data_IF_998481482012
#
_entry.id   IF_998481482012
#
_cell.length_a   1.000
_cell.length_b   1.000
_cell.length_c   1.000
_cell.angle_alpha   90.00
_cell.angle_beta   90.00
_cell.angle_gamma   90.00
#
_symmetry.space_group_name_H-M   'P 1'
#
loop_
_entity.id
_entity.type
_entity.pdbx_description
1 polymer ?
#
# COMPACT_ATOMS: atom_id res chain seq x y z
N UNK A 1 30.95 37.20 21.11
CA UNK A 1 29.26 36.63 20.65
C UNK A 1 29.39 35.14 20.31
N UNK A 2 28.50 34.67 20.65
CA UNK A 2 28.37 33.12 20.91
C UNK A 2 26.79 32.93 19.70
N UNK A 3 26.85 31.99 18.81
CA UNK A 3 26.33 31.46 17.83
C UNK A 3 25.72 30.46 18.53
N UNK A 4 24.60 30.76 19.25
CA UNK A 4 24.05 28.94 19.52
C UNK A 4 23.18 28.62 18.32
N UNK A 5 23.67 27.59 18.19
CA UNK A 5 22.58 26.18 17.43
C UNK A 5 21.35 26.16 17.86
N UNK A 6 20.29 26.08 17.25
CA UNK A 6 19.15 26.12 17.70
C UNK A 6 18.84 24.93 16.56
N UNK A 7 19.45 24.10 15.95
CA UNK A 7 18.70 23.29 14.97
C UNK A 7 18.65 21.68 15.40
N UNK A 8 19.04 21.43 16.82
CA UNK A 8 19.46 20.07 17.04
C UNK A 8 18.03 19.46 17.75
N UNK A 9 17.29 20.24 18.36
CA UNK A 9 16.08 20.09 19.23
C UNK A 9 15.16 20.06 18.13
N UNK A 10 14.85 20.43 17.09
CA UNK A 10 13.68 19.98 16.62
C UNK A 10 13.69 18.92 15.10
N UNK A 11 14.91 18.37 15.31
CA UNK A 11 15.41 17.33 14.33
C UNK A 11 15.17 16.24 15.39
N UNK A 12 15.64 16.25 16.68
CA UNK A 12 14.85 15.42 17.69
C UNK A 12 13.56 14.95 17.97
N UNK A 13 12.86 16.02 18.29
CA UNK A 13 11.95 15.71 18.03
C UNK A 13 10.76 15.10 17.16
N UNK A 14 11.40 15.66 15.89
CA UNK A 14 10.28 14.91 14.67
C UNK A 14 10.84 13.62 14.56
N UNK A 15 12.25 13.07 14.96
CA UNK A 15 12.41 11.39 14.72
C UNK A 15 11.94 10.91 15.93
N UNK A 16 11.53 11.45 17.10
CA UNK A 16 11.20 10.74 18.29
C UNK A 16 9.29 10.77 17.82
N UNK A 17 8.83 11.99 17.29
CA UNK A 17 7.31 11.72 16.58
C UNK A 17 7.19 10.32 15.50
N UNK A 18 8.15 10.43 15.02
CA UNK A 18 7.80 9.40 13.77
C UNK A 18 8.49 7.89 14.44
N UNK A 19 9.01 8.10 15.16
CA UNK A 19 9.46 6.12 15.71
C UNK A 19 8.07 6.15 16.88
N UNK A 20 7.60 6.92 17.73
CA UNK A 20 5.72 6.97 18.10
C UNK A 20 4.47 6.39 17.65
N UNK A 21 5.08 6.69 16.03
CA UNK A 21 3.87 6.80 14.80
C UNK A 21 4.30 5.26 14.54
N UNK A 22 5.33 5.05 14.06
CA UNK A 22 6.39 3.61 13.49
C UNK A 22 5.44 2.42 14.59
N UNK A 23 5.83 3.11 16.04
CA UNK A 23 5.62 1.64 17.37
C UNK A 23 4.06 1.40 17.21
N UNK A 24 3.31 2.18 17.12
CA UNK A 24 2.10 2.03 16.84
C UNK A 24 0.96 1.95 15.64
N UNK A 25 1.90 1.59 15.23
CA UNK A 25 1.04 1.56 13.52
C UNK A 25 1.18 -0.37 13.08
N UNK A 26 0.12 -0.46 12.92
CA UNK A 26 0.15 -2.22 12.02
C UNK A 26 0.92 -2.38 11.48
N UNK A 27 1.17 -1.67 10.66
CA UNK A 27 1.84 -1.51 9.05
C UNK A 27 3.44 -2.27 9.07
N UNK A 28 4.14 -1.60 10.43
CA UNK A 28 5.12 -1.18 10.49
C UNK A 28 5.75 -1.64 12.00
N UNK A 29 5.37 -2.34 12.90
CA UNK A 29 5.48 -2.67 14.38
C UNK A 29 5.10 -3.97 14.42
N UNK A 30 6.14 -5.09 14.53
CA UNK A 30 5.26 -6.39 14.74
C UNK A 30 4.51 -6.79 15.50
N UNK A 31 4.62 -6.09 16.93
CA UNK A 31 4.14 -6.15 17.92
C UNK A 31 2.91 -5.25 17.55
N UNK A 32 2.14 -4.24 17.03
CA UNK A 32 1.47 -3.51 16.90
C UNK A 32 0.46 -4.60 15.70
N UNK A 33 1.12 -5.27 14.43
CA UNK A 33 0.21 -6.10 14.07
C UNK A 33 -0.39 -7.96 14.96
N UNK A 34 0.02 -7.80 16.14
CA UNK A 34 -0.74 -8.78 16.67
C UNK A 34 -1.94 -7.93 17.18
N UNK A 35 -2.12 -6.82 17.85
CA UNK A 35 -2.99 -6.23 18.58
C UNK A 35 -4.00 -5.13 17.83
N UNK A 36 -3.77 -4.54 16.46
CA UNK A 36 -4.62 -4.02 15.49
C UNK A 36 -4.75 -4.58 14.27
N UNK A 37 -6.20 -4.21 13.71
CA UNK A 37 -6.57 -4.63 12.55
C UNK A 37 -6.47 -3.52 11.53
N UNK A 38 -6.53 -3.25 10.08
CA UNK A 38 -6.63 -2.46 9.52
C UNK A 38 -7.65 -3.20 8.25
N UNK A 39 -8.34 -1.86 7.53
CA UNK A 39 -9.02 -2.77 6.29
C UNK A 39 -8.82 -1.57 5.08
N UNK A 40 -8.68 -2.32 4.02
CA UNK A 40 -8.62 -1.67 2.74
C UNK A 40 -10.02 -1.17 2.28
N UNK A 41 -10.27 -0.27 1.75
CA UNK A 41 -11.88 0.48 0.53
C UNK A 41 -11.69 -0.17 -0.86
N UNK A 42 -11.98 0.23 -1.71
CA UNK A 42 -11.86 0.24 -2.95
C UNK A 42 -12.92 1.04 -3.61
N UNK A 43 -12.29 2.07 -3.44
CA UNK A 43 -12.95 3.49 -3.52
C UNK A 43 -12.42 3.93 -5.32
N UNK A 44 -11.21 3.68 -5.26
CA UNK A 44 -10.58 3.92 -6.49
C UNK A 44 -10.32 3.81 -7.69
N UNK A 45 -11.24 2.92 -8.82
CA UNK A 45 -11.20 2.26 -9.47
C UNK A 45 -10.48 2.97 -10.73
N UNK A 46 -9.97 4.28 -11.00
CA UNK A 46 -9.13 4.32 -11.85
C UNK A 46 -7.59 4.54 -12.01
N UNK A 47 -7.13 4.64 -12.69
CA UNK A 47 -5.24 4.94 -12.54
C UNK A 47 -4.98 5.09 -14.09
N UNK A 48 -3.86 6.06 -13.77
CA UNK A 48 -3.60 7.19 -14.91
C UNK A 48 -2.01 6.57 -14.96
N UNK A 49 -1.95 5.43 -14.69
CA UNK A 49 -0.42 4.57 -15.51
C UNK A 49 -1.00 2.70 -15.99
N UNK A 50 0.01 2.55 -17.05
CA UNK A 50 0.05 1.13 -16.83
C UNK A 50 0.86 0.15 -16.40
N UNK A 51 0.97 -0.24 -15.59
CA UNK A 51 2.02 -1.30 -15.32
C UNK A 51 2.14 -2.63 -16.38
N UNK A 52 3.26 -3.12 -16.58
CA UNK A 52 3.32 -4.28 -17.20
C UNK A 52 3.30 -5.60 -16.46
N UNK A 53 2.61 -5.26 -15.19
CA UNK A 53 2.72 -6.21 -14.35
C UNK A 53 1.53 -5.98 -13.62
N UNK A 54 0.43 -5.15 -14.12
CA UNK A 54 -0.63 -4.78 -13.28
C UNK A 54 -1.99 -5.88 -15.07
N UNK A 55 -3.00 -6.25 -14.59
CA UNK A 55 -4.09 -6.56 -15.37
C UNK A 55 -5.80 -5.73 -14.47
N UNK A 56 -5.67 -4.39 -15.37
CA UNK A 56 -6.74 -3.68 -14.54
C UNK A 56 -8.07 -4.67 -14.28
N UNK A 57 -8.58 -5.58 -14.74
CA UNK A 57 -9.17 -6.55 -14.55
C UNK A 57 -9.46 -7.12 -12.69
N UNK A 58 -8.35 -6.98 -12.18
CA UNK A 58 -8.48 -7.50 -11.11
C UNK A 58 -7.49 -5.90 -10.24
N UNK A 59 -7.54 -6.50 -8.41
CA UNK A 59 -6.84 -5.29 -7.98
C UNK A 59 -5.57 -5.12 -8.29
N UNK A 60 -5.57 -3.70 -7.78
CA UNK A 60 -3.74 -3.30 -7.94
C UNK A 60 -2.76 -4.19 -7.26
N UNK A 61 -1.87 -4.73 -8.20
CA UNK A 61 -0.48 -5.61 -7.89
C UNK A 61 0.16 -5.60 -7.15
N UNK A 62 0.41 -3.95 -6.13
CA UNK A 62 1.18 -3.40 -5.68
C UNK A 62 0.47 -3.42 -3.81
N UNK A 63 -0.58 -3.41 -3.86
CA UNK A 63 -1.43 -4.16 -2.87
C UNK A 63 -2.05 -5.25 -2.38
N UNK A 64 -2.56 -5.88 -3.35
CA UNK A 64 -3.05 -7.41 -3.19
C UNK A 64 -2.56 -7.95 -4.31
N UNK A 65 -3.04 -9.33 -3.93
CA UNK A 65 -2.45 -10.50 -5.30
C UNK A 65 -3.28 -10.60 -6.55
N UNK A 66 -2.53 -11.04 -7.13
CA UNK A 66 -3.50 -11.01 -8.69
C UNK A 66 -4.22 -11.97 -8.62
N UNK A 67 -6.06 -11.94 -9.10
CA UNK A 67 -7.33 -12.40 -9.04
C UNK A 67 -7.96 -12.29 -7.87
N UNK A 68 -7.45 -11.06 -6.96
CA UNK A 68 -8.46 -10.51 -5.70
C UNK A 68 -9.07 -9.11 -6.34
N UNK A 69 -10.76 -9.61 -6.46
CA UNK A 69 -11.41 -8.79 -7.32
C UNK A 69 -12.31 -7.68 -6.00
N UNK A 70 -12.03 -6.71 -6.08
CA UNK A 70 -12.67 -5.68 -5.06
C UNK A 70 -13.93 -4.70 -5.57
N UNK A 71 -14.98 -5.08 -4.79
CA UNK A 71 -16.30 -4.06 -5.62
C UNK A 71 -16.04 -2.82 -5.36
N UNK A 72 -16.20 -2.01 -6.15
CA UNK A 72 -16.41 -0.75 -6.06
C UNK A 72 -17.12 -0.02 -5.63
N UNK A 73 -16.73 0.70 -4.53
CA UNK A 73 -17.97 1.30 -3.53
C UNK A 73 -17.61 2.86 -3.57
N UNK A 74 -19.41 3.31 -3.34
CA UNK A 74 -19.38 4.98 -3.34
C UNK A 74 -18.76 5.45 -1.87
N UNK A 75 -18.04 6.73 -2.01
CA UNK A 75 -17.48 6.81 0.02
C UNK A 75 -18.21 6.68 1.13
N UNK A 76 -19.67 7.02 0.94
CA UNK A 76 -20.52 6.97 1.51
C UNK A 76 -21.42 5.73 2.07
N UNK A 77 -20.71 4.14 1.26
CA UNK A 77 -21.08 2.55 1.22
C UNK A 77 -19.92 2.44 2.06
N UNK A 78 -18.42 2.85 1.60
CA UNK A 78 -16.96 2.56 1.97
C UNK A 78 -17.31 3.30 3.51
N UNK A 79 -17.51 4.32 3.54
CA UNK A 79 -17.17 5.16 5.12
C UNK A 79 -18.70 3.96 6.09
N UNK A 80 -20.06 3.83 5.32
CA UNK A 80 -20.59 2.97 6.13
C UNK A 80 -20.07 2.08 6.65
N UNK A 81 -19.35 1.30 5.48
CA UNK A 81 -19.06 0.05 6.07
C UNK A 81 -17.80 -0.02 7.19
N UNK A 82 -17.06 0.84 6.75
CA UNK A 82 -15.69 1.17 8.17
C UNK A 82 -16.53 1.42 9.65
N UNK A 83 -17.59 2.16 9.44
CA UNK A 83 -18.02 2.20 10.47
C UNK A 83 -18.90 1.23 11.33
N UNK A 84 -19.49 0.08 10.60
CA UNK A 84 -20.15 -0.83 10.68
C UNK A 84 -18.80 -2.30 11.16
N UNK A 85 -18.06 -1.96 10.44
CA UNK A 85 -16.66 -3.02 10.82
C UNK A 85 -15.93 -2.29 11.95
N UNK A 86 -16.15 -0.96 12.58
CA UNK A 86 -15.41 -0.70 13.73
C UNK A 86 -16.08 -1.01 14.84
N UNK A 87 -17.46 -0.99 15.01
CA UNK A 87 -18.20 -0.98 16.09
C UNK A 87 -18.44 -2.76 16.23
N UNK A 88 -17.72 -3.33 15.53
CA UNK A 88 -17.49 -5.29 15.51
C UNK A 88 -16.32 -5.29 15.85
N UNK A 89 -15.11 -4.73 15.08
CA UNK A 89 -13.96 -5.01 15.35
C UNK A 89 -13.25 -4.06 16.52
N UNK A 90 -13.20 -3.73 17.22
CA UNK A 90 -12.48 -2.76 18.31
C UNK A 90 -11.06 -2.16 17.79
N UNK A 91 -10.44 -3.58 17.40
CA UNK A 91 -9.03 -3.75 17.47
C UNK A 91 -9.04 -2.66 15.67
N UNK A 92 -9.64 -2.60 14.78
CA UNK A 92 -9.62 -1.62 13.73
C UNK A 92 -9.19 -0.68 13.92
N UNK A 93 -7.58 -0.24 13.65
CA UNK A 93 -7.39 0.71 13.66
C UNK A 93 -6.92 1.96 12.97
N UNK A 94 -6.73 1.25 11.71
CA UNK A 94 -6.48 1.39 10.15
C UNK A 94 -6.85 1.90 9.35
N UNK A 95 -7.77 2.54 8.15
CA UNK A 95 -8.44 2.68 7.11
C UNK A 95 -7.30 2.83 6.15
N UNK A 96 -6.90 2.26 4.98
CA UNK A 96 -6.59 2.16 3.76
C UNK A 96 -7.27 2.89 2.18
N UNK A 97 -6.66 3.07 1.89
CA UNK A 97 -7.26 3.86 0.18
C UNK A 97 -6.52 3.19 -0.95
N UNK A 98 -6.54 1.91 -1.38
CA UNK A 98 -5.76 1.15 -2.00
C UNK A 98 -5.69 0.87 -3.33
N UNK A 99 -6.65 1.46 -4.04
CA UNK A 99 -7.20 0.49 -4.91
C UNK A 99 -8.91 0.19 -5.59
N UNK A 100 -9.07 -0.38 -6.38
CA UNK A 100 -8.96 -1.18 -7.23
C UNK A 100 -7.42 -0.53 -8.28
N UNK A 101 -7.43 1.00 -8.25
CA UNK A 101 -6.93 1.65 -9.14
C UNK A 101 -5.48 2.18 -8.24
N UNK A 102 -5.69 3.66 -8.72
CA UNK A 102 -4.64 4.51 -7.55
C UNK A 102 -5.51 5.39 -7.30
N UNK A 103 -5.42 5.61 -5.83
CA UNK A 103 -6.43 6.63 -4.67
C UNK A 103 -5.87 8.40 -5.48
N UNK A 104 -4.90 8.57 -6.14
CA UNK A 104 -4.51 9.94 -6.61
C UNK A 104 -5.12 9.96 -7.98
N UNK A 105 -5.52 8.62 -8.92
CA UNK A 105 -6.07 8.97 -9.93
C UNK A 105 -7.76 9.24 -9.56
N UNK A 106 -8.46 9.23 -8.50
CA UNK A 106 -9.43 9.21 -7.87
C UNK A 106 -9.56 10.22 -7.18
N UNK A 107 -9.02 11.56 -6.69
CA UNK A 107 -9.07 12.50 -5.83
C UNK A 107 -10.11 12.26 -5.03
N UNK A 108 -11.73 12.92 -5.93
CA UNK A 108 -12.89 13.35 -5.60
C UNK A 108 -13.34 12.25 -4.60
N UNK A 109 -13.24 11.43 -4.61
CA UNK A 109 -13.55 9.73 -4.23
C UNK A 109 -12.84 9.31 -2.71
N UNK A 110 -11.52 9.61 -2.75
CA UNK A 110 -10.20 9.66 -2.36
C UNK A 110 -10.49 10.52 -0.89
N UNK A 111 -10.34 11.35 -1.47
CA UNK A 111 -10.44 12.87 -0.21
C UNK A 111 -11.63 12.84 0.65
N UNK A 112 -13.02 12.81 -0.16
CA UNK A 112 -14.57 12.63 0.07
C UNK A 112 -14.32 11.64 1.36
N UNK A 113 -13.53 10.43 0.99
CA UNK A 113 -13.78 9.30 1.60
C UNK A 113 -13.05 9.77 3.21
N UNK A 114 -11.85 10.72 2.96
CA UNK A 114 -10.85 10.78 4.08
C UNK A 114 -11.78 12.35 4.78
N UNK A 115 -12.24 12.91 4.36
CA UNK A 115 -12.99 13.61 5.05
C UNK A 115 -14.60 13.79 5.74
N UNK A 116 -14.97 12.11 5.33
CA UNK A 116 -16.00 11.97 5.96
C UNK A 116 -15.72 11.19 7.26
N UNK A 117 -14.24 10.43 6.96
CA UNK A 117 -14.06 9.51 8.11
C UNK A 117 -13.45 10.73 9.29
N UNK A 118 -12.70 11.49 8.88
CA UNK A 118 -11.90 12.56 9.33
C UNK A 118 -13.07 13.36 10.63
N UNK A 119 -14.04 13.74 10.09
CA UNK A 119 -15.33 13.88 10.96
C UNK A 119 -15.63 12.88 11.61
N UNK A 120 -16.19 11.42 11.27
CA UNK A 120 -16.94 10.67 11.96
C UNK A 120 -16.31 9.60 12.88
N UNK A 121 -15.14 9.52 12.74
CA UNK A 121 -14.27 8.04 12.96
C UNK A 121 -12.44 9.05 13.14
N UNK A 122 -12.17 10.36 14.39
CA UNK A 122 -11.39 10.89 14.21
C UNK A 122 -9.89 9.86 14.66
N UNK A 123 -10.33 9.06 15.79
CA UNK A 123 -9.23 8.13 16.10
C UNK A 123 -8.62 6.83 15.12
N UNK A 124 -9.47 6.61 13.73
CA UNK A 124 -8.70 6.02 12.58
C UNK A 124 -7.69 6.95 11.93
N UNK A 125 -6.91 5.86 12.14
CA UNK A 125 -5.35 6.30 11.17
C UNK A 125 -5.93 6.13 9.78
N UNK A 126 -5.55 6.77 8.94
CA UNK A 126 -5.92 7.08 7.46
C UNK A 126 -4.15 6.85 6.73
N UNK A 127 -4.52 5.66 5.40
CA UNK A 127 -3.74 5.55 4.43
C UNK A 127 -3.70 5.55 3.16
N UNK A 128 -3.07 5.62 2.68
CA UNK A 128 -3.18 5.54 0.79
C UNK A 128 -2.08 5.18 0.43
N UNK A 129 -2.42 4.53 -0.58
CA UNK A 129 -1.55 3.97 -1.71
C UNK A 129 -1.49 4.41 -2.93
N UNK A 130 -0.26 4.75 -3.63
CA UNK A 130 -0.17 5.84 -4.94
C UNK A 130 0.70 5.21 -5.87
N UNK A 131 0.93 5.20 -7.39
CA UNK A 131 1.73 5.64 -8.02
C UNK A 131 2.46 6.74 -8.31
N UNK A 132 1.74 7.42 -7.50
CA UNK A 132 3.37 8.81 -7.43
C UNK A 132 3.37 9.72 -8.26
N UNK A 133 2.48 9.39 -9.54
CA UNK A 133 2.16 10.48 -10.89
C UNK A 133 1.45 11.81 -10.10
N UNK A 134 0.63 11.94 -9.43
CA UNK A 134 -0.18 13.02 -9.07
C UNK A 134 0.02 13.28 -7.70
N UNK A 135 1.23 12.48 -7.02
CA UNK A 135 1.77 12.83 -5.59
C UNK A 135 1.30 14.50 -5.56
N UNK A 136 2.77 15.00 -6.05
CA UNK A 136 2.42 16.61 -5.92
C UNK A 136 1.33 17.53 -5.52
N UNK A 137 0.77 17.25 -6.13
CA UNK A 137 -0.81 18.00 -6.49
C UNK A 137 -1.43 17.55 -5.11
N UNK A 138 -1.41 16.99 -4.62
CA UNK A 138 -1.99 16.40 -3.09
C UNK A 138 -1.59 16.53 -1.89
N UNK A 139 -0.43 16.70 -1.50
CA UNK A 139 0.09 16.83 -0.69
C UNK A 139 -0.37 17.87 0.48
N UNK A 140 -0.85 18.59 -0.08
CA UNK A 140 -1.89 19.85 0.95
C UNK A 140 -3.01 18.97 1.52
N UNK A 141 -3.72 18.08 0.38
CA UNK A 141 -4.75 17.70 0.95
C UNK A 141 -4.56 16.21 2.08
N UNK A 142 -3.61 15.60 1.63
CA UNK A 142 -3.11 15.10 2.71
C UNK A 142 -2.75 15.25 3.90
N UNK A 143 -2.24 16.29 4.02
CA UNK A 143 -1.72 17.07 5.19
C UNK A 143 -3.19 17.56 6.09
N UNK A 144 -4.04 18.08 5.14
CA UNK A 144 -5.29 18.64 5.89
C UNK A 144 -6.09 17.43 6.39
N UNK A 145 -6.16 16.37 5.64
CA UNK A 145 -6.67 15.33 6.07
C UNK A 145 -6.27 13.93 7.43
N UNK A 146 -4.93 14.88 7.88
CA UNK A 146 -4.38 14.22 8.40
C UNK A 146 -3.86 12.77 8.30
N UNK A 147 -3.50 12.42 6.92
CA UNK A 147 -3.36 11.28 6.78
C UNK A 147 -2.00 10.62 7.05
N UNK A 148 -2.46 9.48 8.12
CA UNK A 148 -1.20 9.33 8.81
C UNK A 148 0.53 8.74 7.85
N UNK A 149 -0.13 8.01 6.56
CA UNK A 149 0.99 7.32 5.97
C UNK A 149 0.95 7.87 4.63
N UNK A 150 1.77 7.17 3.36
CA UNK A 150 1.65 7.43 1.91
C UNK A 150 2.56 6.09 1.54
N UNK A 151 2.06 5.22 1.04
CA UNK A 151 2.89 3.77 0.68
C UNK A 151 2.82 4.81 -1.56
N UNK A 152 4.17 4.44 -1.37
CA UNK A 152 4.38 5.36 -2.96
C UNK A 152 5.35 3.92 -3.95
N UNK A 153 4.51 3.71 -5.27
CA UNK A 153 5.21 2.52 -5.52
C UNK A 153 6.34 3.25 -6.65
N UNK A 154 7.58 3.10 -6.42
CA UNK A 154 8.54 2.85 -7.12
C UNK A 154 9.33 1.78 -7.34
N UNK A 155 9.78 1.57 -8.88
CA UNK A 155 9.98 0.59 -9.41
C UNK A 155 11.77 0.69 -9.98
N UNK A 156 12.22 2.39 -9.92
CA UNK A 156 13.59 2.48 -10.80
C UNK A 156 13.67 3.83 -10.27
N UNK A 157 15.21 4.56 -10.13
CA UNK A 157 15.33 6.04 -10.21
C UNK A 157 16.16 6.03 -11.60
N UNK A 158 16.45 5.45 -12.49
CA UNK A 158 17.28 5.23 -13.82
C UNK A 158 16.20 7.05 -14.22
N UNK A 159 17.13 8.24 -14.25
CA UNK A 159 16.70 9.26 -15.31
C UNK A 159 16.84 9.22 -16.44
N UNK A 160 17.45 8.25 -16.78
CA UNK A 160 17.43 8.09 -18.69
C UNK A 160 15.96 7.60 -18.71
N UNK A 161 15.23 7.09 -18.16
CA UNK A 161 13.91 6.42 -18.14
C UNK A 161 13.49 5.11 -18.96
N UNK A 162 15.24 4.51 -19.33
CA UNK A 162 15.16 3.58 -20.10
C UNK A 162 14.58 1.90 -19.13
N UNK A 163 15.01 1.93 -18.05
CA UNK A 163 13.75 1.22 -16.79
C UNK A 163 13.15 1.14 -16.79
N UNK A 164 12.34 2.64 -16.66
CA UNK A 164 11.03 2.33 -16.40
C UNK A 164 10.27 2.33 -17.47
N UNK A 165 11.23 2.63 -18.81
CA UNK A 165 10.13 2.40 -19.67
C UNK A 165 9.46 1.03 -20.13
N UNK A 166 10.71 0.34 -19.89
CA UNK A 166 9.99 -1.65 -19.55
C UNK A 166 9.04 -2.00 -18.55
N UNK A 167 8.93 -1.11 -17.62
CA UNK A 167 8.50 -1.16 -16.86
C UNK A 167 6.80 -0.71 -16.89
N UNK A 168 6.68 0.55 -17.27
CA UNK A 168 5.65 1.43 -17.37
C UNK A 168 5.28 2.00 -18.93
N UNK A 169 4.18 0.97 -19.75
CA UNK A 169 4.55 1.36 -21.27
C UNK A 169 3.94 2.49 -21.29
N UNK A 170 3.14 3.45 -20.90
CA UNK A 170 2.30 4.41 -20.78
C UNK A 170 1.98 5.19 -19.33
N UNK A 171 1.91 7.02 -19.33
CA UNK A 171 1.26 7.52 -18.01
C UNK A 171 0.13 8.15 -19.23
N UNK A 172 -0.66 8.50 -18.14
CA UNK A 172 -1.62 9.54 -18.68
C UNK A 172 -1.10 10.90 -17.54
N UNK A 173 -0.22 11.94 -18.69
CA UNK A 173 -0.48 13.09 -18.06
C UNK A 173 -0.69 14.63 -18.91
N UNK A 174 -1.18 15.30 -18.37
CA UNK A 174 -1.64 16.53 -19.02
C UNK A 174 -2.95 16.27 -19.98
N UNK A 175 -4.14 15.27 -19.67
CA UNK A 175 -5.34 14.87 -20.40
C UNK A 175 -4.57 13.93 -21.62
N UNK A 176 -3.19 13.70 -21.86
CA UNK A 176 -2.58 12.82 -23.03
C UNK A 176 -1.91 12.01 -22.44
N UNK A 177 -1.84 10.57 -23.49
CA UNK A 177 -0.78 9.38 -23.21
C UNK A 177 0.59 9.88 -23.44
N UNK A 178 1.26 9.44 -22.68
CA UNK A 178 2.54 10.04 -22.67
C UNK A 178 3.41 8.66 -22.77
N UNK A 179 4.47 7.90 -24.00
CA UNK A 179 5.04 6.45 -24.07
C UNK A 179 6.23 6.63 -23.38
N UNK A 180 6.84 5.34 -23.25
CA UNK A 180 8.29 5.03 -23.19
C UNK A 180 8.99 6.00 -22.14
N UNK A 181 10.27 6.03 -22.66
CA UNK A 181 11.48 6.97 -21.68
C UNK A 181 11.15 8.13 -21.15
N UNK A 182 10.37 9.01 -22.19
CA UNK A 182 9.59 9.84 -21.67
C UNK A 182 8.54 10.45 -20.08
N UNK A 183 7.88 9.07 -20.29
CA UNK A 183 6.61 8.77 -19.77
C UNK A 183 7.24 8.57 -18.05
N UNK A 184 8.79 7.47 -18.14
CA UNK A 184 8.75 7.24 -17.16
C UNK A 184 9.62 8.03 -16.69
N UNK A 185 10.29 9.14 -17.21
CA UNK A 185 11.36 10.32 -16.45
C UNK A 185 10.17 11.43 -15.70
N UNK A 186 8.83 11.52 -16.37
CA UNK A 186 8.07 12.35 -16.14
C UNK A 186 7.14 11.97 -14.84
N UNK A 187 7.36 10.39 -14.58
CA UNK A 187 6.62 9.34 -13.42
C UNK A 187 7.35 9.73 -12.37
N UNK A 188 8.97 9.20 -12.42
CA UNK A 188 10.18 9.54 -11.70
C UNK A 188 10.07 11.02 -10.91
N UNK A 189 10.69 11.63 -11.67
CA UNK A 189 10.09 13.22 -11.37
C UNK A 189 9.19 13.59 -10.09
N UNK A 190 8.21 13.35 -10.75
CA UNK A 190 6.83 13.51 -10.00
C UNK A 190 6.90 12.69 -8.77
N UNK A 191 7.32 11.11 -8.29
CA UNK A 191 7.63 10.66 -7.18
C UNK A 191 8.44 11.34 -6.51
N UNK A 192 9.55 11.06 -7.20
CA UNK A 192 10.54 12.23 -6.10
C UNK A 192 10.11 13.44 -5.11
N UNK A 193 9.49 14.51 -6.12
CA UNK A 193 9.00 15.36 -5.92
C UNK A 193 7.88 15.55 -4.60
N UNK A 194 7.17 14.29 -4.87
CA UNK A 194 6.06 14.51 -4.22
C UNK A 194 6.66 13.59 -2.76
N UNK A 195 7.58 12.69 -2.55
CA UNK A 195 7.95 11.70 -1.28
C UNK A 195 8.66 12.67 -1.08
N UNK A 196 9.30 13.43 -1.31
CA UNK A 196 10.11 14.73 -0.84
C UNK A 196 8.87 15.78 0.26
N UNK A 197 8.26 16.00 -0.49
CA UNK A 197 7.00 17.13 -0.25
C UNK A 197 6.48 16.31 0.94
N UNK A 198 6.18 15.09 1.10
CA UNK A 198 5.44 14.63 2.26
C UNK A 198 6.75 14.08 3.20
N UNK A 199 7.85 13.75 3.20
CA UNK A 199 8.88 13.74 4.46
C UNK A 199 9.21 15.18 4.70
N UNK A 200 9.43 16.22 4.34
CA UNK A 200 9.69 17.15 4.43
C UNK A 200 8.53 18.07 5.20
N UNK A 201 7.31 17.26 5.41
CA UNK A 201 6.68 17.74 6.13
C UNK A 201 6.09 16.58 7.53
N UNK A 202 7.28 16.10 7.82
CA UNK A 202 6.84 14.78 8.69
C UNK A 202 5.97 13.84 8.18
N UNK A 203 5.51 13.79 7.19
CA UNK A 203 4.42 12.22 7.09
C UNK A 203 5.19 11.36 6.53
N UNK A 204 4.51 9.98 7.01
CA UNK A 204 5.33 8.59 7.21
C UNK A 204 5.47 8.19 5.56
N UNK A 205 6.35 7.94 4.89
CA UNK A 205 6.43 7.35 4.02
C UNK A 205 6.98 6.64 3.55
N UNK A 206 5.88 5.33 3.11
CA UNK A 206 6.77 3.65 2.59
C UNK A 206 6.85 3.63 1.21
N UNK A 207 7.82 3.33 0.69
CA UNK A 207 8.04 2.59 -0.35
C UNK A 207 7.81 1.22 -0.94
N UNK A 208 7.21 0.81 -2.31
CA UNK A 208 6.97 -0.18 -2.53
C UNK A 208 7.57 -0.55 -3.82
N UNK A 209 8.40 -1.85 -4.07
CA UNK A 209 8.92 -2.02 -5.40
C UNK A 209 9.02 -2.97 -5.98
N UNK A 210 8.31 -3.54 -6.62
CA UNK A 210 8.19 -4.80 -7.90
C UNK A 210 9.53 -5.36 -8.07
N UNK A 211 10.09 -6.38 -7.76
CA UNK A 211 11.52 -6.68 -8.47
C UNK A 211 10.66 -7.64 -9.63
N UNK A 212 11.51 -7.34 -10.26
CA UNK A 212 11.48 -7.80 -11.81
C UNK A 212 12.79 -8.01 -12.45
N UNK A 213 13.00 -9.77 -12.54
CA UNK A 213 13.86 -9.84 -12.69
C UNK A 213 14.35 -9.57 -14.58
N UNK A 214 15.69 -9.15 -14.35
CA UNK A 214 16.39 -8.63 -15.69
C UNK A 214 15.88 -7.65 -16.10
N UNK A 215 15.07 -6.88 -15.40
CA UNK A 215 14.79 -5.17 -15.45
C UNK A 215 15.18 -4.38 -14.57
N UNK A 216 14.37 -4.44 -13.58
CA UNK A 216 15.21 -3.67 -12.72
C UNK A 216 15.88 -4.29 -11.33
N UNK A 217 16.28 -5.66 -11.21
CA UNK A 217 16.93 -5.99 -10.26
C UNK A 217 18.00 -5.47 -9.80
N UNK A 218 18.61 -5.37 -11.06
CA UNK A 218 20.51 -4.11 -10.25
C UNK A 218 19.82 -2.38 -9.89
N UNK A 219 18.87 -2.23 -10.34
CA UNK A 219 18.69 -1.11 -10.14
C UNK A 219 18.03 -0.55 -8.63
N UNK A 220 17.09 -1.83 -8.03
CA UNK A 220 16.56 -1.50 -6.85
C UNK A 220 17.66 -1.36 -5.59
N UNK A 221 18.78 -1.60 -5.43
CA UNK A 221 20.12 -0.94 -4.52
C UNK A 221 19.86 0.71 -4.75
N UNK A 222 19.76 1.38 -5.88
CA UNK A 222 19.75 2.72 -6.21
C UNK A 222 18.70 3.29 -5.90
N UNK A 223 17.29 2.57 -5.78
CA UNK A 223 16.14 3.07 -5.57
C UNK A 223 16.48 3.25 -3.62
N UNK A 224 16.65 2.03 -3.21
CA UNK A 224 17.11 2.05 -1.88
C UNK A 224 17.78 2.88 -1.19
N UNK A 225 19.07 3.64 -1.68
CA UNK A 225 19.70 4.80 -1.45
C UNK A 225 18.91 5.78 -1.56
N UNK A 226 18.72 6.06 -2.96
CA UNK A 226 17.60 7.59 -3.40
C UNK A 226 16.42 7.95 -1.93
N UNK A 227 15.47 6.28 -1.85
CA UNK A 227 14.97 6.15 -1.22
C UNK A 227 15.68 7.05 0.47
N UNK A 228 16.41 6.25 0.94
CA UNK A 228 17.16 6.70 2.15
C UNK A 228 17.55 8.51 2.15
N UNK A 229 17.81 8.65 1.09
CA UNK A 229 18.44 10.60 0.79
C UNK A 229 16.79 11.27 1.36
N UNK A 230 16.26 10.93 0.69
CA UNK A 230 14.50 11.56 1.13
C UNK A 230 13.64 11.31 2.06
N UNK A 231 14.67 10.38 3.08
CA UNK A 231 13.42 10.31 4.59
C UNK A 231 12.61 9.23 4.44
N UNK A 232 12.28 8.54 3.42
CA UNK A 232 11.92 7.59 3.50
C UNK A 232 12.24 6.39 4.62
N UNK A 233 11.03 6.16 5.53
CA UNK A 233 11.06 5.35 6.61
C UNK A 233 11.05 3.82 6.65
N UNK A 234 10.36 3.41 5.23
CA UNK A 234 10.04 1.93 4.93
C UNK A 234 10.15 1.39 3.35
N UNK A 235 11.20 0.96 2.69
CA UNK A 235 11.10 0.28 1.45
C UNK A 235 11.20 -1.32 1.60
N UNK A 236 9.78 -1.36 1.07
CA UNK A 236 9.43 -2.77 0.79
C UNK A 236 9.64 -3.18 -0.62
N UNK A 237 10.35 -4.40 -0.93
CA UNK A 237 10.32 -5.03 -2.17
C UNK A 237 9.64 -6.30 -2.45
N UNK A 238 8.65 -6.60 -3.49
CA UNK A 238 8.09 -7.61 -3.68
C UNK A 238 8.09 -8.52 -4.77
N UNK A 239 8.07 -9.52 -4.51
CA UNK A 239 7.81 -10.27 -5.86
C UNK A 239 7.46 -10.34 -7.14
N UNK A 240 7.84 -9.94 -8.11
CA UNK A 240 7.22 -10.04 -9.79
C UNK A 240 5.83 -11.85 -9.64
N UNK A 241 4.81 -11.41 -9.56
CA UNK A 241 4.05 -12.41 -9.76
C UNK A 241 3.19 -12.61 -11.47
N UNK A 242 4.42 -13.31 -11.96
CA UNK A 242 4.03 -13.26 -13.37
C UNK A 242 3.76 -14.73 -14.04
N UNK A 243 2.59 -15.12 -14.45
CA UNK A 243 2.36 -16.00 -15.11
C UNK A 243 0.83 -15.71 -16.01
N UNK A 244 0.76 -16.05 -16.68
CA UNK A 244 -0.12 -16.28 -18.28
C UNK A 244 -1.34 -16.06 -17.60
N UNK A 245 -1.89 -17.15 -16.64
CA UNK A 245 -3.17 -16.93 -15.88
C UNK A 245 -4.07 -15.61 -15.46
N UNK A 246 -2.54 -14.94 -14.98
CA UNK A 246 -2.89 -13.70 -14.61
C UNK A 246 -3.29 -12.52 -15.47
N UNK A 247 -3.11 -12.52 -16.92
CA UNK A 247 -3.37 -11.89 -18.42
C UNK A 247 -2.41 -10.56 -18.28
N UNK A 248 -1.31 -10.48 -17.49
CA UNK A 248 -0.08 -9.26 -17.64
C UNK A 248 0.70 -9.34 -18.38
N UNK A 249 0.90 -7.99 -19.19
CA UNK A 249 1.46 -7.90 -20.30
C UNK A 249 3.37 -8.81 -20.44
N UNK A 250 3.72 -8.73 -18.77
CA UNK A 250 4.61 -9.51 -18.44
C UNK A 250 4.67 -10.99 -18.64
N UNK A 251 3.29 -11.76 -17.92
CA UNK A 251 2.71 -13.25 -17.91
C UNK A 251 2.90 -13.73 -19.45
N UNK A 252 1.80 -12.91 -19.85
CA UNK A 252 1.90 -13.29 -21.39
C UNK A 252 2.99 -12.88 -22.15
N UNK A 253 3.70 -12.54 -21.86
CA UNK A 253 5.27 -12.60 -22.47
C UNK A 253 6.56 -13.78 -22.05
N UNK A 254 6.22 -14.32 -21.09
CA UNK A 254 7.03 -15.25 -20.79
C UNK A 254 8.22 -14.30 -19.93
N UNK A 255 8.02 -13.28 -19.17
CA UNK A 255 8.65 -12.78 -17.80
C UNK A 255 8.74 -13.81 -17.15
N UNK A 256 9.75 -13.94 -16.35
CA UNK A 256 9.52 -14.93 -15.56
C UNK A 256 9.17 -14.44 -14.21
N UNK A 257 8.74 -14.67 -13.72
CA UNK A 257 8.29 -14.73 -11.88
C UNK A 257 9.78 -14.18 -10.88
N UNK A 258 10.05 -13.42 -9.72
CA UNK A 258 10.69 -13.30 -8.83
C UNK A 258 10.61 -14.87 -8.19
N UNK A 259 12.25 -15.11 -7.91
CA UNK A 259 12.08 -16.41 -6.61
C UNK A 259 12.73 -15.81 -5.56
N UNK A 260 12.12 -16.34 -4.59
CA UNK A 260 12.45 -16.19 -3.23
C UNK A 260 13.86 -15.64 -2.80
N UNK A 261 14.65 -16.10 -3.13
CA UNK A 261 16.18 -16.13 -3.21
C UNK A 261 16.41 -14.46 -3.98
N UNK A 262 16.22 -14.14 -4.89
CA UNK A 262 16.58 -12.96 -5.71
C UNK A 262 15.76 -12.16 -5.07
N UNK A 263 14.83 -12.33 -4.27
CA UNK A 263 13.88 -11.56 -3.57
C UNK A 263 14.86 -11.23 -2.43
N UNK A 264 15.23 -12.23 -1.24
CA UNK A 264 16.27 -12.25 -0.36
C UNK A 264 17.64 -11.22 -0.68
N UNK A 265 18.47 -11.73 -1.95
CA UNK A 265 19.65 -10.96 -2.84
C UNK A 265 19.34 -9.50 -2.73
N UNK A 266 17.99 -9.24 -3.21
CA UNK A 266 17.69 -7.97 -3.97
C UNK A 266 17.69 -7.21 -2.36
N UNK A 267 17.33 -7.48 -1.21
CA UNK A 267 16.74 -6.97 -0.16
C UNK A 267 17.86 -6.92 0.80
N UNK A 268 18.93 -7.71 0.89
CA UNK A 268 20.63 -7.93 0.53
C UNK A 268 21.51 -6.68 0.66
N UNK A 269 21.00 -6.45 -1.25
CA UNK A 269 21.99 -5.92 -1.82
C UNK A 269 21.53 -4.38 -0.93
N UNK A 270 20.29 -4.08 -0.71
CA UNK A 270 19.13 -3.05 -0.27
C UNK A 270 19.90 -2.18 0.66
N UNK A 271 20.67 -3.19 1.78
CA UNK A 271 20.89 -2.95 3.12
C UNK A 271 19.76 -3.25 4.38
N UNK A 272 18.84 -4.11 3.30
CA UNK A 272 17.56 -4.36 4.55
C UNK A 272 18.22 -5.47 5.23
N UNK A 273 17.66 -4.70 6.70
CA UNK A 273 18.24 -6.10 7.58
C UNK A 273 16.87 -6.98 7.92
N UNK A 274 17.34 -8.13 6.98
CA UNK A 274 16.48 -9.33 7.01
C UNK A 274 16.62 -10.13 7.90
N UNK A 275 14.81 -10.22 9.01
CA UNK A 275 15.29 -11.42 9.83
C UNK A 275 15.63 -12.41 9.63
N UNK A 276 16.70 -13.25 10.47
CA UNK A 276 17.12 -14.74 9.58
C UNK A 276 15.84 -15.88 10.01
N UNK A 277 14.47 -15.87 9.59
CA UNK A 277 13.49 -16.56 9.84
C UNK A 277 12.49 -16.19 8.91
N UNK A 278 12.20 -16.81 7.95
CA UNK A 278 11.23 -16.67 6.80
C UNK A 278 10.73 -15.77 5.74
N UNK A 279 11.32 -16.20 4.47
CA UNK A 279 10.25 -16.27 3.48
C UNK A 279 9.37 -16.33 3.54
N UNK A 280 8.58 -17.03 4.52
CA UNK A 280 7.53 -17.60 4.99
C UNK A 280 6.72 -16.97 5.42
N UNK A 281 6.88 -15.13 6.40
CA UNK A 281 6.87 -14.64 7.34
C UNK A 281 5.81 -13.47 7.10
N UNK A 282 5.61 -13.08 5.63
CA UNK A 282 4.22 -12.49 5.27
C UNK A 282 3.16 -13.26 6.01
N UNK A 283 3.40 -14.42 5.81
CA UNK A 283 2.28 -15.70 6.03
C UNK A 283 1.83 -16.04 7.34
N UNK A 284 2.73 -15.92 8.40
CA UNK A 284 2.57 -16.23 9.90
C UNK A 284 2.65 -15.71 10.81
N UNK A 285 1.50 -15.09 11.21
CA UNK A 285 1.27 -14.73 12.40
C UNK A 285 -0.18 -14.66 12.07
N UNK A 286 -0.89 -15.64 12.70
CA UNK A 286 -2.10 -15.79 13.73
C UNK A 286 -2.03 -17.44 14.25
N UNK A 287 -1.85 -17.49 15.50
CA UNK A 287 -2.59 -18.29 16.69
C UNK A 287 -3.26 -17.82 17.54
N UNK A 288 -2.50 -16.50 17.99
CA UNK A 288 -2.80 -16.19 19.44
C UNK A 288 -4.06 -14.93 19.70
N UNK A 289 -4.49 -14.85 18.77
CA UNK A 289 -6.01 -14.09 18.72
C UNK A 289 -7.04 -14.22 19.03
N UNK A 290 -7.26 -15.41 18.29
CA UNK A 290 -8.77 -16.42 18.78
C UNK A 290 -8.48 -17.40 20.57
N UNK A 291 -8.53 -16.31 21.19
CA UNK A 291 -8.55 -17.21 22.44
C UNK A 291 -10.93 -17.58 22.07
N UNK A 292 -10.10 -18.64 22.23
CA UNK A 292 -11.04 -19.41 21.60
C UNK A 292 -12.64 -19.60 23.05
N UNK A 293 -12.54 -18.40 23.54
CA UNK A 293 -14.01 -18.91 24.10
C UNK A 293 -15.37 -18.07 23.72
N UNK A 294 -15.01 -18.08 22.44
CA UNK A 294 -16.47 -17.51 21.67
C UNK A 294 -16.25 -17.73 20.34
N UNK A 295 -16.39 -18.53 19.63
CA UNK A 295 -16.77 -19.42 18.53
C UNK A 295 -18.05 -19.01 18.53
N UNK A 296 -19.22 -18.75 19.54
CA UNK A 296 -20.73 -18.20 19.20
C UNK A 296 -20.38 -17.02 18.83
N UNK A 297 -19.54 -15.80 19.38
CA UNK A 297 -19.63 -14.72 18.77
C UNK A 297 -19.39 -14.23 17.38
N UNK A 298 -18.22 -14.99 17.13
CA UNK A 298 -18.01 -15.34 15.68
C UNK A 298 -18.48 -15.80 14.35
N UNK A 299 -19.71 -16.99 15.28
CA UNK A 299 -20.57 -17.24 13.94
C UNK A 299 -21.57 -16.19 14.14
N UNK A 300 -21.80 -15.82 15.14
CA UNK A 300 -22.90 -14.48 15.24
C UNK A 300 -22.47 -13.20 14.38
N UNK A 301 -20.99 -12.82 14.56
CA UNK A 301 -20.58 -12.12 13.38
C UNK A 301 -20.25 -12.41 12.34
N UNK A 302 -20.23 -14.03 11.67
CA UNK A 302 -20.21 -13.93 10.15
C UNK A 302 -21.75 -14.29 9.95
N UNK A 303 -22.85 -14.63 10.95
CA UNK A 303 -24.04 -14.75 10.43
C UNK A 303 -24.76 -13.36 10.22
N UNK A 304 -24.73 -12.50 11.16
CA UNK A 304 -25.02 -10.94 10.62
C UNK A 304 -23.93 -10.33 9.63
N UNK A 305 -23.02 -10.84 8.77
CA UNK A 305 -22.35 -10.13 8.02
C UNK A 305 -23.02 -10.75 7.00
N UNK A 306 -23.35 -11.96 6.89
CA UNK A 306 -24.19 -12.66 5.57
C UNK A 306 -25.38 -12.30 5.56
N UNK A 307 -26.21 -11.56 7.10
CA UNK A 307 -27.38 -11.29 6.75
C UNK A 307 -27.32 -9.67 5.92
N UNK A 308 -26.49 -8.97 6.67
CA UNK A 308 -26.35 -7.30 6.14
C UNK A 308 -25.68 -7.21 4.91
N UNK A 309 -25.04 -8.31 4.04
CA UNK A 309 -24.85 -8.80 2.73
C UNK A 309 -25.52 -9.66 1.60
N UNK A 310 -26.43 -10.13 2.74
CA UNK A 310 -27.23 -11.16 1.36
C UNK A 310 -27.79 -10.97 0.10
N UNK A 311 -27.98 -9.92 0.13
CA UNK A 311 -28.53 -9.02 -1.12
C UNK A 311 -27.52 -8.26 -2.13
N UNK A 312 -26.38 -8.05 -2.06
CA UNK A 312 -25.47 -8.25 -3.17
C UNK A 312 -24.12 -9.16 -2.91
N UNK A 313 -23.78 -9.94 -4.13
CA UNK A 313 -22.57 -10.28 -3.80
C UNK A 313 -21.20 -10.32 -3.81
N UNK A 314 -20.77 -9.20 -2.62
CA UNK A 314 -19.81 -8.36 -2.37
C UNK A 314 -18.92 -9.28 -1.21
N UNK A 315 -17.73 -9.89 -2.04
CA UNK A 315 -16.82 -10.09 -1.37
C UNK A 315 -15.71 -8.86 -0.02
N UNK A 316 -16.14 -8.63 1.19
CA UNK A 316 -15.10 -8.12 1.88
C UNK A 316 -13.56 -8.72 1.82
N UNK A 317 -12.71 -8.28 1.24
CA UNK A 317 -11.49 -8.05 2.12
C UNK A 317 -11.04 -7.43 3.53
N UNK A 318 -11.52 -8.19 4.45
CA UNK A 318 -10.51 -7.76 5.54
C UNK A 318 -9.00 -8.49 5.53
N UNK A 319 -8.22 -7.76 5.45
CA UNK A 319 -7.06 -8.51 5.33
C UNK A 319 -6.82 -8.36 6.93
N UNK A 320 -7.34 -9.76 7.44
CA UNK A 320 -5.92 -9.65 8.78
C UNK A 320 -4.91 -10.05 8.18
N UNK A 321 -3.90 -9.81 8.58
CA UNK A 321 -2.48 -10.84 8.26
C UNK A 321 -2.76 -12.00 9.07
N UNK A 322 -2.51 -13.06 7.99
CA UNK A 322 -2.51 -14.15 8.72
C UNK A 322 -3.92 -15.25 8.69
N UNK A 323 -3.53 -16.35 7.74
CA UNK A 323 -4.08 -17.42 7.07
C UNK A 323 -5.05 -17.69 7.87
N UNK A 324 -5.84 -18.75 6.86
CA UNK A 324 -6.67 -20.02 7.11
C UNK A 324 -8.35 -19.78 7.58
N UNK A 325 -9.08 -18.39 6.82
CA UNK A 325 -10.25 -18.84 6.40
C UNK A 325 -10.79 -19.02 4.83
N UNK A 326 -10.12 -19.37 4.17
CA UNK A 326 -11.18 -19.51 2.31
C UNK A 326 -11.45 -20.62 2.99
N UNK A 327 -10.84 -21.81 2.63
CA UNK A 327 -11.02 -23.36 2.92
C UNK A 327 -12.37 -23.65 3.88
N UNK A 328 -12.73 -22.71 5.01
CA UNK A 328 -13.94 -23.21 6.42
C UNK A 328 -15.11 -22.50 5.61
N UNK A 329 -14.99 -21.41 4.50
CA UNK A 329 -16.58 -20.55 4.47
C UNK A 329 -16.62 -21.31 3.34
N UNK A 330 -16.28 -22.22 2.02
CA UNK A 330 -16.41 -23.16 1.46
C UNK A 330 -16.78 -24.56 2.07
N UNK A 331 -16.89 -24.75 3.01
CA UNK A 331 -17.08 -25.98 3.90
C UNK A 331 -18.80 -25.66 4.19
N UNK A 332 -18.84 -24.34 4.40
CA UNK A 332 -20.08 -24.27 5.09
C UNK A 332 -21.33 -23.65 4.41
N UNK A 333 -21.00 -23.54 3.20
CA UNK A 333 -22.10 -23.44 1.88
C UNK A 333 -22.36 -24.85 1.23
#
# INVERSE_FOLDING_TARGET
>A
MSCSCTSSSSQESIQEDIMAKINNHPCYSEGAHQHYARIHVAVAPACNIQCNYCNRKYDCSNESRPGVTSSKLQPEEAVKKILFVGGEIQQLSVVGIAGPGDALANPEKTFKTFKMLYEKAPDLKMCLSTNGLMLPDYVDKIQQYNVDHVTVTINSVDETGEVGSRIYPWILWNHKKVFGKEAAKILLQRQLEGIKMLTDRGILVKANSVLIPGVNDQELPNVAKKLKELGVFLHNIMPLLSKEEYGTYYGLNGQASATDQEVMAAQEACGMDIPKKSTKSALLIFPSILNLKSINSMRRFLLHLLDAFADKSDFFVVSFSGFLFLPMILTLL
#
